data_IF_798686269425
#
_entry.id   IF_798686269425
#
_cell.length_a   1.000
_cell.length_b   1.000
_cell.length_c   1.000
_cell.angle_alpha   90.00
_cell.angle_beta   90.00
_cell.angle_gamma   90.00
#
_symmetry.space_group_name_H-M   'P 1'
#
loop_
_entity.id
_entity.type
_entity.pdbx_description
1 polymer ?
#
# COMPACT_ATOMS: atom_id res chain seq x y z
N UNK A 1 20.01 -16.43 26.91
CA UNK A 1 19.91 -15.71 25.79
C UNK A 1 18.92 -16.58 25.07
N UNK A 2 18.36 -16.44 24.72
CA UNK A 2 18.33 -15.37 23.72
C UNK A 2 16.55 -15.04 23.48
N UNK A 3 15.32 -14.67 23.82
CA UNK A 3 14.27 -14.24 23.74
C UNK A 3 14.43 -12.74 22.63
N UNK A 4 15.20 -12.37 22.62
CA UNK A 4 15.61 -10.81 22.09
C UNK A 4 16.01 -11.55 20.40
N UNK A 5 16.06 -12.83 19.84
CA UNK A 5 17.27 -12.96 18.87
C UNK A 5 15.27 -13.39 17.86
N UNK A 6 14.23 -13.72 18.67
CA UNK A 6 13.24 -13.74 17.85
C UNK A 6 12.82 -12.74 17.29
N UNK A 7 12.67 -11.88 17.86
CA UNK A 7 11.56 -10.61 17.67
C UNK A 7 12.90 -9.51 16.32
N UNK A 8 13.88 -10.06 15.94
CA UNK A 8 14.58 -9.39 15.03
C UNK A 8 14.38 -9.78 13.56
N UNK A 9 13.42 -11.23 13.36
CA UNK A 9 13.52 -11.78 11.86
C UNK A 9 11.70 -11.51 11.78
N UNK A 10 11.12 -10.46 12.75
CA UNK A 10 10.08 -10.35 12.06
C UNK A 10 10.31 -8.84 11.22
N UNK A 11 11.38 -9.14 10.22
CA UNK A 11 11.73 -8.16 9.15
C UNK A 11 11.06 -7.98 8.50
N UNK A 12 11.06 -6.20 8.03
CA UNK A 12 10.05 -5.68 7.02
C UNK A 12 9.57 -6.26 5.84
N UNK A 13 10.09 -7.57 5.71
CA UNK A 13 10.51 -8.69 4.11
C UNK A 13 8.95 -8.44 3.44
N UNK A 14 7.79 -9.31 4.83
CA UNK A 14 6.37 -9.45 4.19
C UNK A 14 5.02 -7.84 4.12
N UNK A 15 6.26 -6.77 4.25
CA UNK A 15 5.77 -5.70 3.72
C UNK A 15 6.12 -4.67 2.49
N UNK A 16 4.92 -4.27 1.79
CA UNK A 16 5.47 -2.98 0.79
C UNK A 16 4.50 -2.20 0.90
N UNK A 17 5.42 -1.10 0.90
CA UNK A 17 5.02 0.19 0.08
C UNK A 17 4.37 0.96 -1.03
N UNK A 18 3.41 1.10 -1.13
CA UNK A 18 3.36 2.00 -2.52
C UNK A 18 2.61 3.61 -2.49
N UNK A 19 3.04 4.22 -2.97
CA UNK A 19 2.98 5.71 -3.02
C UNK A 19 2.42 5.86 -4.76
N UNK A 20 0.67 6.06 -4.66
CA UNK A 20 0.17 6.27 -5.32
C UNK A 20 -0.61 7.90 -5.92
N UNK A 21 -0.52 8.26 -7.16
CA UNK A 21 -1.60 9.44 -7.19
C UNK A 21 -3.14 9.46 -7.09
N UNK A 22 -3.62 9.82 -7.26
CA UNK A 22 -5.06 10.15 -7.05
C UNK A 22 -5.85 9.40 -8.28
N UNK A 23 -5.40 8.74 -9.63
CA UNK A 23 -5.83 8.08 -10.90
C UNK A 23 -5.04 6.77 -10.29
N UNK A 24 -4.76 6.45 -8.86
CA UNK A 24 -4.30 5.29 -8.94
C UNK A 24 -2.52 4.58 -9.95
N UNK A 25 -2.11 5.50 -10.14
CA UNK A 25 -0.41 5.96 -10.99
C UNK A 25 0.05 5.35 -9.43
N UNK A 26 1.25 4.98 -10.40
CA UNK A 26 2.12 4.05 -8.83
C UNK A 26 3.40 5.26 -8.71
N UNK A 27 3.49 6.34 -8.31
CA UNK A 27 4.86 6.96 -7.91
C UNK A 27 5.91 6.08 -7.63
N UNK A 28 5.90 5.38 -6.30
CA UNK A 28 7.07 4.85 -5.73
C UNK A 28 6.75 3.52 -4.85
N UNK A 29 7.46 2.82 -5.06
CA UNK A 29 7.43 1.45 -4.07
C UNK A 29 8.67 1.00 -3.90
N UNK A 30 8.61 0.08 -3.20
CA UNK A 30 9.96 -0.82 -2.38
C UNK A 30 10.27 -1.59 -2.89
N UNK A 31 9.62 -2.49 -3.80
CA UNK A 31 9.53 -3.30 -4.63
C UNK A 31 9.74 -5.14 -3.37
N UNK A 32 9.04 -4.98 -2.41
CA UNK A 32 9.24 -6.19 -1.26
C UNK A 32 8.78 -7.50 -2.12
N UNK A 33 7.08 -7.17 -1.73
CA UNK A 33 6.30 -8.10 -2.08
C UNK A 33 6.28 -8.40 -3.55
N UNK A 34 5.89 -7.57 -4.24
CA UNK A 34 5.23 -7.03 -5.75
C UNK A 34 5.90 -6.35 -6.38
N UNK A 35 6.31 -7.07 -8.02
CA UNK A 35 7.70 -6.35 -8.96
C UNK A 35 6.19 -5.40 -9.18
N UNK A 36 6.17 -3.99 -9.19
CA UNK A 36 5.27 -3.00 -9.40
C UNK A 36 6.02 -1.65 -10.40
N UNK A 37 5.95 -1.82 -11.58
CA UNK A 37 6.17 -0.66 -12.87
C UNK A 37 5.72 0.89 -12.03
N UNK A 38 6.81 1.59 -12.08
CA UNK A 38 6.55 3.09 -11.83
C UNK A 38 5.78 3.43 -13.04
N UNK A 39 5.05 4.60 -12.58
CA UNK A 39 4.10 5.32 -13.72
C UNK A 39 3.50 3.96 -14.33
N UNK A 40 2.96 3.50 -14.06
CA UNK A 40 1.96 2.16 -14.65
C UNK A 40 0.50 2.12 -13.53
N UNK A 41 -0.16 1.85 -13.98
CA UNK A 41 -1.24 1.36 -12.78
C UNK A 41 -1.54 0.46 -12.00
N UNK A 42 -1.94 0.52 -10.60
CA UNK A 42 -2.08 -0.33 -9.52
C UNK A 42 -3.14 -1.25 -10.26
N UNK A 43 -4.10 -0.54 -10.56
CA UNK A 43 -5.37 -1.29 -11.39
C UNK A 43 -5.20 -2.54 -12.78
N UNK A 44 -3.75 -1.97 -12.74
CA UNK A 44 -3.36 -3.30 -14.21
C UNK A 44 -2.34 -4.10 -13.27
N UNK A 45 -2.26 -3.96 -12.01
CA UNK A 45 -1.35 -5.20 -11.15
C UNK A 45 -2.90 -6.64 -10.98
N UNK A 46 -3.60 -5.93 -10.13
CA UNK A 46 -4.74 -6.87 -9.55
C UNK A 46 -6.24 -6.32 -9.89
N UNK A 47 -7.30 -7.28 -10.14
CA UNK A 47 -8.23 -6.82 -10.17
C UNK A 47 -9.11 -5.99 -9.04
N UNK A 48 -8.15 -6.21 -7.81
CA UNK A 48 -8.99 -5.77 -6.65
C UNK A 48 -8.77 -4.55 -6.68
N UNK A 49 -7.65 -3.77 -6.94
CA UNK A 49 -6.96 -2.67 -7.02
C UNK A 49 -8.20 -1.77 -8.16
N UNK A 50 -9.31 -2.28 -9.43
CA UNK A 50 -10.08 -1.63 -9.94
C UNK A 50 -11.10 -0.37 -9.72
N UNK A 51 -11.38 -0.69 -8.31
CA UNK A 51 -11.91 0.42 -7.42
C UNK A 51 -11.72 0.64 -6.35
N UNK A 52 -10.20 1.51 -6.75
CA UNK A 52 -9.45 1.77 -5.78
C UNK A 52 -9.43 3.60 -5.45
N UNK A 53 -10.15 3.97 -6.29
CA UNK A 53 -10.63 5.46 -6.23
C UNK A 53 -11.81 5.57 -5.04
N UNK A 54 -12.60 4.48 -4.65
CA UNK A 54 -13.36 4.60 -4.10
C UNK A 54 -13.05 4.65 -2.64
N UNK A 55 -11.71 4.22 -2.48
CA UNK A 55 -11.44 3.96 -0.99
C UNK A 55 -10.70 5.20 -0.68
N UNK A 56 -10.19 6.45 -1.44
CA UNK A 56 -9.70 7.53 -1.46
C UNK A 56 -11.16 8.30 -1.69
N UNK A 57 -11.89 8.31 -2.32
CA UNK A 57 -13.47 9.11 -1.99
C UNK A 57 -14.01 9.20 -0.66
N UNK A 58 -14.18 7.87 0.03
CA UNK A 58 -13.96 8.30 1.72
C UNK A 58 -13.92 9.39 2.12
N UNK A 59 -13.96 9.75 3.49
CA UNK A 59 -13.60 10.94 3.93
C UNK A 59 -12.50 10.50 5.12
N UNK A 60 -12.51 9.09 5.27
CA UNK A 60 -11.78 8.18 5.97
C UNK A 60 -10.56 8.90 5.73
N UNK A 61 -9.14 9.23 6.32
CA UNK A 61 -7.69 9.32 6.66
C UNK A 61 -6.86 7.96 6.45
N UNK A 62 -7.49 7.11 6.30
CA UNK A 62 -7.38 5.74 7.11
C UNK A 62 -8.32 4.56 6.51
N UNK A 63 -7.97 3.52 6.07
CA UNK A 63 -8.56 2.48 5.96
C UNK A 63 -8.33 1.26 5.83
N UNK A 64 -8.80 0.43 6.56
CA UNK A 64 -7.70 -0.90 6.52
C UNK A 64 -8.42 -2.03 6.30
N UNK A 65 -8.10 -2.95 5.18
CA UNK A 65 -8.90 -4.01 4.53
C UNK A 65 -8.16 -5.32 4.78
N UNK A 66 -8.49 -6.39 5.67
CA UNK A 66 -8.24 -7.82 6.33
C UNK A 66 -8.63 -8.60 5.24
N UNK A 67 -7.44 -9.93 5.31
CA UNK A 67 -7.79 -10.72 4.25
C UNK A 67 -8.08 -10.49 3.46
N UNK A 68 -7.24 -9.60 2.10
CA UNK A 68 -7.80 -9.28 1.04
C UNK A 68 -7.02 -10.61 0.31
N UNK A 69 -6.96 -11.44 -0.76
CA UNK A 69 -6.88 -12.30 -1.67
C UNK A 69 -5.89 -12.18 -2.65
N UNK A 70 -5.25 -11.58 -3.06
CA UNK A 70 -3.99 -11.21 -4.42
C UNK A 70 -3.86 -12.41 -4.49
N UNK A 71 -4.00 -13.17 -5.49
CA UNK A 71 -3.66 -14.30 -6.40
C UNK A 71 -3.96 -15.17 -5.50
N UNK A 72 -2.87 -16.18 -4.84
CA UNK A 72 -3.05 -17.45 -4.00
C UNK A 72 -2.33 -17.28 -2.35
N UNK A 73 -2.38 -16.19 -2.20
CA UNK A 73 -1.70 -15.37 -1.21
C UNK A 73 -3.03 -14.31 -0.46
N UNK A 74 -2.96 -13.99 1.50
CA UNK A 74 -3.60 -13.12 1.82
C UNK A 74 -2.64 -12.48 2.64
N UNK A 75 -3.66 -11.09 2.18
CA UNK A 75 -2.27 -9.85 2.82
C UNK A 75 -3.69 -8.89 3.40
N UNK A 76 -2.84 -7.93 4.55
CA UNK A 76 -3.58 -6.84 5.03
C UNK A 76 -3.24 -5.43 4.18
N UNK A 77 -4.37 -4.81 3.86
CA UNK A 77 -4.18 -3.76 2.58
C UNK A 77 -4.66 -2.74 3.64
N UNK A 78 -3.84 -1.45 3.86
CA UNK A 78 -3.87 -0.12 4.41
C UNK A 78 -3.84 0.70 3.23
N UNK A 79 -4.87 1.73 2.99
CA UNK A 79 -5.01 3.00 2.41
C UNK A 79 -4.74 3.88 3.11
N UNK A 80 -3.76 4.49 3.19
CA UNK A 80 -3.64 6.19 4.03
C UNK A 80 -3.31 7.28 3.25
N UNK A 81 -4.59 7.96 3.57
CA UNK A 81 -4.13 9.28 2.96
C UNK A 81 -3.36 10.06 3.70
N UNK A 82 -2.45 10.53 3.25
CA UNK A 82 -1.83 11.73 3.63
C UNK A 82 -2.11 13.21 2.77
N UNK A 83 -3.23 13.85 3.98
CA UNK A 83 -3.41 15.46 3.65
C UNK A 83 -1.95 16.23 4.20
N UNK A 84 -1.39 16.22 3.30
CA UNK A 84 -0.01 17.26 3.09
C UNK A 84 -0.96 19.03 3.45
N UNK A 85 -0.63 19.68 4.27
CA UNK A 85 -0.81 21.13 4.33
C UNK A 85 -0.37 22.11 3.32
N UNK A 86 -1.37 23.06 2.35
CA UNK A 86 -1.23 23.82 1.55
C UNK A 86 -0.08 24.92 2.14
N UNK A 87 1.26 24.87 1.40
CA UNK A 87 2.45 25.83 1.26
C UNK A 87 2.45 25.94 0.01
N UNK A 88 2.63 25.06 -1.07
CA UNK A 88 2.85 25.30 -2.20
C UNK A 88 2.68 24.80 -2.98
N UNK A 89 1.97 24.39 -3.97
CA UNK A 89 1.35 23.69 -5.29
C UNK A 89 1.45 21.53 -4.44
N UNK A 90 0.31 21.71 -4.59
CA UNK A 90 0.04 20.42 -4.11
C UNK A 90 0.15 19.00 -4.90
N UNK A 91 0.78 18.21 -4.37
CA UNK A 91 0.25 16.81 -4.94
C UNK A 91 0.09 16.33 -3.69
N UNK A 92 -1.28 15.76 -3.55
CA UNK A 92 -2.11 14.85 -3.00
C UNK A 92 -1.29 13.66 -3.27
N UNK A 93 -1.02 12.63 -2.12
CA UNK A 93 0.18 11.67 -2.29
C UNK A 93 -0.77 10.42 -1.36
N UNK A 94 -0.85 9.12 -1.97
CA UNK A 94 -1.70 7.99 -1.46
C UNK A 94 -0.55 7.08 -1.07
N UNK A 95 -0.63 6.38 -0.12
CA UNK A 95 0.43 5.69 0.87
C UNK A 95 -1.08 4.21 0.43
N UNK A 96 -0.29 3.21 -0.18
CA UNK A 96 -1.04 1.97 -0.01
C UNK A 96 0.19 1.08 0.63
N UNK A 97 -0.25 0.71 1.82
CA UNK A 97 0.66 -0.56 2.44
C UNK A 97 -0.42 -1.98 2.37
N UNK A 98 0.81 -2.72 2.28
CA UNK A 98 0.65 -4.27 1.90
C UNK A 98 0.87 -5.01 2.36
N UNK A 99 0.37 -6.24 3.87
CA UNK A 99 1.34 -6.85 4.64
C UNK A 99 0.87 -8.40 4.19
N UNK A 100 1.95 -9.12 4.11
CA UNK A 100 1.85 -10.49 4.02
C UNK A 100 1.35 -11.49 5.31
N UNK A 101 0.39 -12.29 5.38
CA UNK A 101 0.20 -13.49 6.81
C UNK A 101 1.28 -14.72 6.33
N UNK A 102 2.05 -14.85 6.61
CA UNK A 102 2.99 -16.25 6.63
C UNK A 102 2.49 -17.21 7.70
#
# INVERSE_FOLDING_TARGET
MAMHELQRDYSTKDLQFISIDKQGTILTTDQQLFELKKDSSIKSFHPFFEGIDTYFLEKSDHIKLECVHLNDRVFDIDFIKMMMIPLSSFLEKELISIIEYN
#
